data_IF_585281992084
#
_entry.id   IF_585281992084
#
_cell.length_a   1.000
_cell.length_b   1.000
_cell.length_c   1.000
_cell.angle_alpha   90.00
_cell.angle_beta   90.00
_cell.angle_gamma   90.00
#
_symmetry.space_group_name_H-M   'P 1'
#
loop_
_entity.id
_entity.type
_entity.pdbx_description
1 polymer ?
#
# COMPACT_ATOMS: atom_id res chain seq x y z
N UNK A 1 1.70 -19.14 22.86
CA UNK A 1 1.93 -19.12 21.24
C UNK A 1 1.98 -17.57 20.75
N UNK A 2 2.94 -17.66 19.94
CA UNK A 2 3.80 -16.22 19.69
C UNK A 2 2.75 -16.26 17.75
N UNK A 3 1.90 -15.17 17.90
CA UNK A 3 1.03 -15.09 16.86
C UNK A 3 2.15 -13.85 15.89
N UNK A 4 2.22 -14.91 14.84
CA UNK A 4 3.16 -14.04 13.69
C UNK A 4 2.18 -13.01 12.67
N UNK A 5 2.72 -11.51 13.41
CA UNK A 5 1.30 -10.80 12.60
C UNK A 5 2.40 -9.68 11.15
N UNK A 6 2.72 -10.14 10.18
CA UNK A 6 3.48 -9.28 8.91
C UNK A 6 3.12 -8.09 8.59
N UNK A 7 3.49 -7.23 8.74
CA UNK A 7 3.06 -6.06 7.95
C UNK A 7 3.29 -5.71 6.62
N UNK A 8 2.38 -5.29 6.12
CA UNK A 8 2.37 -4.71 4.77
C UNK A 8 2.24 -3.03 4.78
N UNK A 9 2.95 -2.02 3.84
CA UNK A 9 3.12 -0.65 3.95
C UNK A 9 2.02 -0.19 3.64
N UNK A 10 1.36 0.86 4.08
CA UNK A 10 0.19 1.64 3.05
C UNK A 10 0.73 1.98 2.08
N UNK A 11 -0.57 1.78 0.93
CA UNK A 11 0.23 2.36 -0.19
C UNK A 11 -0.64 3.44 -0.79
N UNK A 12 0.92 4.60 -0.84
CA UNK A 12 0.65 5.54 -2.04
C UNK A 12 1.32 5.38 -3.46
N UNK A 13 0.85 5.00 -4.25
CA UNK A 13 0.53 4.25 -5.21
C UNK A 13 0.33 4.59 -6.56
N UNK A 14 1.51 5.60 -7.47
CA UNK A 14 1.15 5.78 -8.51
C UNK A 14 2.83 6.13 -8.82
N UNK A 15 4.02 6.78 -8.32
CA UNK A 15 5.30 6.67 -9.30
C UNK A 15 6.22 5.64 -9.20
N UNK A 16 6.49 4.56 -7.89
CA UNK A 16 7.31 4.11 -7.85
C UNK A 16 7.44 2.52 -7.74
N UNK A 17 6.09 1.97 -8.68
CA UNK A 17 5.55 0.93 -8.04
C UNK A 17 5.89 -0.23 -9.17
N UNK A 18 6.10 0.21 -10.56
CA UNK A 18 7.04 -0.61 -11.45
C UNK A 18 8.35 -0.67 -11.40
N UNK A 19 8.89 -0.01 -10.18
CA UNK A 19 10.47 -0.48 -9.72
C UNK A 19 10.95 -0.91 -8.50
N UNK A 20 9.49 -0.48 -7.99
CA UNK A 20 9.86 -0.97 -6.38
C UNK A 20 8.72 -1.25 -5.77
N UNK A 21 7.98 -2.05 -6.21
CA UNK A 21 6.15 -2.91 -5.82
C UNK A 21 7.18 -4.14 -5.30
N UNK A 22 7.59 -4.32 -5.35
CA UNK A 22 8.64 -6.16 -5.56
C UNK A 22 8.85 -6.31 -4.09
N UNK A 23 9.03 -5.14 -3.21
CA UNK A 23 9.63 -6.00 -1.55
C UNK A 23 8.87 -5.68 -0.75
N UNK A 24 7.80 -6.19 -0.46
CA UNK A 24 6.95 -6.79 1.00
C UNK A 24 5.99 -7.76 0.76
N UNK A 25 6.28 -8.96 1.75
CA UNK A 25 5.43 -9.86 1.77
C UNK A 25 5.74 -10.96 1.51
N UNK A 26 5.80 -12.26 2.14
CA UNK A 26 6.12 -13.80 2.49
C UNK A 26 5.66 -14.61 3.37
N UNK A 27 5.39 -15.75 2.84
CA UNK A 27 5.76 -16.84 4.12
C UNK A 27 6.24 -17.88 2.86
N UNK A 28 7.62 -18.65 4.12
CA UNK A 28 7.83 -20.05 3.63
C UNK A 28 7.08 -20.64 3.27
N UNK A 29 7.15 -21.76 2.21
CA UNK A 29 6.73 -23.40 1.97
C UNK A 29 7.84 -23.90 1.87
N UNK A 30 8.29 -25.18 2.58
CA UNK A 30 8.44 -26.46 2.14
C UNK A 30 7.51 -26.92 0.94
N UNK A 31 8.06 -27.60 0.10
CA UNK A 31 7.49 -28.67 -0.97
C UNK A 31 5.98 -28.93 -0.03
N UNK A 32 4.63 -28.76 -1.02
CA UNK A 32 3.78 -28.92 -0.67
C UNK A 32 3.29 -30.06 -1.18
N UNK A 33 2.80 -31.19 -0.67
CA UNK A 33 1.37 -31.90 -1.10
C UNK A 33 -0.10 -31.35 -0.96
N UNK A 34 -0.89 -31.57 -2.04
CA UNK A 34 -2.20 -30.55 -2.07
C UNK A 34 -2.65 -30.32 -1.20
N UNK A 35 -2.75 -28.76 -0.26
CA UNK A 35 -3.16 -27.98 0.50
C UNK A 35 -4.95 -28.11 0.71
N UNK A 36 -5.04 -28.41 1.77
CA UNK A 36 -6.88 -28.77 2.08
C UNK A 36 -6.93 -27.37 2.16
N UNK A 37 -7.92 -26.80 1.43
CA UNK A 37 -8.81 -25.89 1.39
C UNK A 37 -9.01 -25.26 2.77
N UNK A 38 -8.90 -25.63 4.33
CA UNK A 38 -9.09 -25.23 5.48
C UNK A 38 -7.68 -24.08 5.22
N UNK A 39 -6.80 -24.73 5.02
CA UNK A 39 -5.31 -23.16 5.01
C UNK A 39 -5.80 -22.37 3.93
N UNK A 40 -6.60 -22.62 3.06
CA UNK A 40 -6.03 -21.08 1.76
C UNK A 40 -7.47 -20.60 2.57
N UNK A 41 -8.79 -20.91 3.43
CA UNK A 41 -9.55 -19.68 3.73
C UNK A 41 -8.47 -18.97 4.98
N UNK A 42 -8.29 -20.15 5.50
CA UNK A 42 -7.43 -18.97 6.60
C UNK A 42 -6.31 -18.44 6.16
N UNK A 43 -5.65 -18.43 5.06
CA UNK A 43 -4.89 -17.74 4.17
C UNK A 43 -5.60 -16.25 4.16
N UNK A 44 -6.91 -16.88 3.15
CA UNK A 44 -7.62 -15.56 2.64
C UNK A 44 -8.00 -14.88 4.18
N UNK A 45 -8.31 -15.23 4.52
CA UNK A 45 -8.83 -14.76 6.23
C UNK A 45 -7.55 -13.42 6.70
N UNK A 46 -6.23 -14.57 6.51
CA UNK A 46 -5.01 -14.08 7.32
C UNK A 46 -5.22 -12.39 5.93
N UNK A 47 -5.21 -12.65 4.92
CA UNK A 47 -4.79 -11.59 3.91
C UNK A 47 -6.10 -10.36 4.14
N UNK A 48 -7.11 -10.49 4.11
CA UNK A 48 -8.60 -9.93 4.42
C UNK A 48 -8.40 -8.66 5.85
N UNK A 49 -7.28 -9.30 6.48
CA UNK A 49 -6.65 -8.34 7.78
C UNK A 49 -5.66 -7.60 7.70
N UNK A 50 -5.10 -8.46 6.40
CA UNK A 50 -3.59 -7.08 6.14
C UNK A 50 -3.95 -5.84 5.55
N UNK A 51 -5.14 -5.73 4.60
CA UNK A 51 -5.72 -4.49 3.84
C UNK A 51 -6.63 -3.91 4.37
N UNK A 52 -6.44 -3.21 5.66
CA UNK A 52 -7.61 -2.71 6.15
C UNK A 52 -7.31 -1.02 6.20
N UNK A 53 -7.77 -0.17 4.83
CA UNK A 53 -7.77 1.28 4.90
C UNK A 53 -8.07 1.82 6.29
N UNK A 54 -7.69 3.21 6.36
CA UNK A 54 -7.92 3.97 7.29
C UNK A 54 -9.29 3.92 8.41
N UNK A 55 -10.36 4.03 6.86
CA UNK A 55 -12.13 3.91 7.47
C UNK A 55 -12.24 2.31 8.09
N UNK A 56 -11.59 1.52 7.25
CA UNK A 56 -11.64 -0.06 8.02
C UNK A 56 -11.17 -0.17 9.13
N UNK A 57 -10.18 0.68 9.72
CA UNK A 57 -9.38 0.23 11.13
C UNK A 57 -10.58 1.36 12.03
N UNK A 58 -11.27 2.39 11.54
CA UNK A 58 -11.81 3.02 12.63
C UNK A 58 -13.05 1.91 12.76
N UNK A 59 -14.07 1.88 11.68
CA UNK A 59 -15.22 1.26 11.85
C UNK A 59 -14.96 -0.31 12.55
N UNK A 60 -13.34 -1.35 12.50
CA UNK A 60 -13.03 -2.58 13.67
C UNK A 60 -12.86 -1.76 14.93
N UNK A 61 -12.91 -0.30 15.50
CA UNK A 61 -12.29 0.06 16.69
C UNK A 61 -13.97 0.54 17.28
N UNK A 62 -14.70 0.96 16.02
CA UNK A 62 -16.17 1.33 16.80
C UNK A 62 -16.79 -0.09 16.93
N UNK A 63 -16.74 -0.87 16.28
CA UNK A 63 -17.76 -2.44 16.69
C UNK A 63 -17.25 -2.52 17.61
N UNK A 64 -15.56 -3.06 17.86
CA UNK A 64 -15.31 -4.02 19.29
C UNK A 64 -15.36 -2.56 20.37
N UNK A 65 -15.43 -1.87 20.28
CA UNK A 65 -14.89 -0.65 21.77
C UNK A 65 -16.14 0.32 21.48
N UNK A 66 -16.93 0.35 20.61
CA UNK A 66 -17.82 1.58 20.82
C UNK A 66 -19.61 1.55 20.85
N UNK A 67 -19.62 0.37 21.35
CA UNK A 67 -20.78 0.12 21.74
C UNK A 67 -22.04 0.53 21.39
N UNK A 68 -22.54 0.61 20.12
CA UNK A 68 -22.60 0.87 18.84
C UNK A 68 -24.13 0.14 19.48
N UNK A 69 -25.34 1.78 19.02
CA UNK A 69 -26.68 1.33 18.67
C UNK A 69 -26.84 0.63 17.49
N UNK A 70 -27.90 0.41 17.23
CA UNK A 70 -28.53 -0.67 16.23
C UNK A 70 -28.45 0.14 14.75
N UNK A 71 -29.14 1.59 14.76
CA UNK A 71 -28.76 2.26 13.84
C UNK A 71 -27.46 2.76 13.52
N UNK A 72 -26.47 2.93 14.49
CA UNK A 72 -25.08 3.32 14.06
C UNK A 72 -24.25 2.21 13.25
N UNK A 73 -24.55 0.37 13.89
CA UNK A 73 -24.05 -0.43 13.25
C UNK A 73 -24.93 -0.39 11.73
N UNK A 74 -25.89 -0.33 11.23
CA UNK A 74 -26.02 -0.37 10.16
C UNK A 74 -25.65 0.87 9.09
N UNK A 75 -25.31 2.01 9.62
CA UNK A 75 -24.54 2.85 9.04
C UNK A 75 -23.04 2.70 8.94
N UNK A 76 -22.59 2.31 9.88
CA UNK A 76 -21.15 1.90 9.79
C UNK A 76 -20.96 0.36 8.59
N UNK A 77 -21.73 -0.15 8.44
CA UNK A 77 -21.76 -1.53 7.41
C UNK A 77 -22.24 -0.96 6.29
N UNK A 78 -23.21 0.34 6.22
CA UNK A 78 -23.43 0.77 4.52
C UNK A 78 -22.04 1.41 3.95
N UNK A 79 -21.78 2.45 5.20
CA UNK A 79 -20.22 2.80 4.64
C UNK A 79 -18.82 1.80 4.04
N UNK A 80 -19.07 0.75 5.05
CA UNK A 80 -18.01 -0.44 4.31
C UNK A 80 -18.61 -0.76 3.30
N UNK A 81 -19.65 -0.84 3.04
CA UNK A 81 -20.14 -1.63 1.55
C UNK A 81 -19.87 -1.07 0.80
N UNK A 82 -20.17 0.55 0.64
CA UNK A 82 -19.86 1.56 -0.60
C UNK A 82 -18.28 1.41 -0.68
N UNK A 83 -17.67 1.56 0.36
CA UNK A 83 -16.07 1.68 -0.19
C UNK A 83 -15.48 0.14 -0.38
N UNK A 84 -16.18 -0.77 -0.81
CA UNK A 84 -15.97 -2.22 -1.16
C UNK A 84 -15.94 -2.32 -2.77
N UNK A 85 -17.17 -1.48 -2.81
CA UNK A 85 -17.69 -1.43 -4.26
C UNK A 85 -16.68 -0.74 -4.96
N UNK A 86 -15.89 0.10 -5.06
CA UNK A 86 -15.05 0.65 -5.14
C UNK A 86 -13.88 0.08 -6.09
N UNK A 87 -13.86 -1.47 -5.34
CA UNK A 87 -12.54 -2.27 -5.66
C UNK A 87 -12.56 -2.65 -7.27
N UNK A 88 -13.33 -2.60 -8.11
CA UNK A 88 -13.23 -3.13 -9.51
C UNK A 88 -12.54 -1.67 -9.77
N UNK A 89 -12.83 -0.23 -9.65
CA UNK A 89 -12.71 1.09 -10.35
C UNK A 89 -10.85 0.63 -10.13
N UNK A 90 -10.31 0.55 -9.19
CA UNK A 90 -9.46 0.71 -8.74
C UNK A 90 -8.64 -0.87 -9.43
N UNK A 91 -9.31 -1.93 -9.63
CA UNK A 91 -8.05 -2.59 -10.27
C UNK A 91 -7.98 -2.50 -11.58
N UNK A 92 -8.71 -1.77 -12.49
CA UNK A 92 -8.94 -1.51 -13.75
C UNK A 92 -8.10 -0.27 -14.18
N UNK A 93 -7.39 0.49 -12.78
CA UNK A 93 -6.63 1.58 -13.08
C UNK A 93 -5.07 0.86 -12.86
N UNK A 94 -5.12 -0.14 -11.97
CA UNK A 94 -3.75 -0.55 -11.30
C UNK A 94 -3.47 -1.78 -12.63
N UNK A 95 -4.39 -2.18 -13.42
CA UNK A 95 -4.03 -3.00 -14.27
C UNK A 95 -3.39 -1.79 -15.51
N UNK A 96 -4.21 -0.73 -15.38
CA UNK A 96 -3.66 0.26 -16.71
C UNK A 96 -2.25 1.03 -16.49
N UNK A 97 -2.22 1.33 -15.43
CA UNK A 97 -1.05 1.62 -14.43
C UNK A 97 0.34 0.79 -14.83
N UNK A 98 0.17 -0.56 -14.20
CA UNK A 98 0.52 -2.02 -14.44
C UNK A 98 1.52 -1.91 -16.19
N UNK A 99 -0.02 -1.67 -17.24
CA UNK A 99 0.67 -1.86 -18.69
C UNK A 99 1.60 -0.74 -18.66
N UNK A 100 0.88 0.57 -18.41
CA UNK A 100 1.65 1.54 -19.20
C UNK A 100 3.28 1.42 -17.96
N UNK A 101 3.51 1.39 -17.53
CA UNK A 101 4.88 1.07 -16.84
C UNK A 101 5.59 -0.28 -17.90
N UNK A 102 5.37 -1.59 -17.80
CA UNK A 102 5.62 -2.09 -18.98
C UNK A 102 6.35 -1.43 -20.08
N UNK A 103 5.28 -0.19 -20.68
CA UNK A 103 5.55 0.06 -22.10
C UNK A 103 6.26 1.17 -21.77
N UNK A 104 6.97 1.62 -20.29
CA UNK A 104 8.34 2.67 -20.15
C UNK A 104 9.13 1.45 -20.29
N UNK A 105 8.97 0.88 -19.51
CA UNK A 105 10.29 0.12 -19.13
C UNK A 105 10.66 -0.36 -20.28
N UNK A 106 10.14 -1.20 -21.25
CA UNK A 106 10.37 -1.36 -22.76
C UNK A 106 11.19 -0.39 -23.25
N UNK A 107 10.57 0.57 -23.48
CA UNK A 107 11.08 1.64 -23.78
C UNK A 107 12.40 2.81 -23.80
N UNK A 108 12.83 2.22 -21.79
CA UNK A 108 13.60 3.18 -21.74
C UNK A 108 13.24 4.59 -20.97
N UNK A 109 12.02 4.91 -21.14
CA UNK A 109 11.65 6.32 -20.83
C UNK A 109 10.13 6.59 -20.28
N UNK A 110 10.05 6.80 -19.56
CA UNK A 110 8.37 7.90 -19.01
C UNK A 110 8.07 8.71 -19.42
N UNK A 111 9.10 9.12 -20.59
CA UNK A 111 8.80 10.52 -21.23
C UNK A 111 7.38 10.21 -22.31
N UNK A 112 6.33 9.39 -22.09
CA UNK A 112 5.24 9.42 -22.72
C UNK A 112 3.98 10.35 -22.47
N UNK A 113 3.21 10.82 -23.47
CA UNK A 113 1.97 11.26 -23.17
C UNK A 113 0.67 10.08 -22.70
N UNK A 114 1.07 8.81 -23.06
CA UNK A 114 0.01 7.67 -22.20
C UNK A 114 0.63 7.21 -20.74
N UNK A 115 2.06 8.08 -20.46
CA UNK A 115 2.22 7.41 -19.20
C UNK A 115 2.18 8.89 -18.46
N UNK A 116 2.28 10.02 -19.06
CA UNK A 116 1.76 10.94 -18.14
C UNK A 116 0.25 11.59 -17.65
N UNK A 117 -0.76 10.62 -19.05
CA UNK A 117 -2.05 10.67 -18.44
C UNK A 117 -2.52 9.86 -17.28
N UNK A 118 -1.69 8.53 -17.68
CA UNK A 118 -2.03 7.28 -16.56
C UNK A 118 -1.55 7.53 -15.42
N UNK A 119 -0.86 8.57 -15.18
CA UNK A 119 -0.60 9.02 -13.70
C UNK A 119 -1.21 10.02 -13.40
N UNK A 120 -1.60 10.84 -14.32
CA UNK A 120 -2.89 11.73 -13.94
C UNK A 120 -4.39 11.27 -13.49
N UNK A 121 -5.02 10.38 -14.46
CA UNK A 121 -6.23 9.64 -13.76
C UNK A 121 -5.55 8.57 -12.51
N UNK A 122 -4.36 8.62 -11.91
CA UNK A 122 -4.26 7.67 -10.85
C UNK A 122 -4.17 8.22 -9.54
N UNK A 123 -3.54 9.79 -9.98
CA UNK A 123 -3.64 10.33 -9.20
C UNK A 123 -5.27 11.17 -8.77
N UNK A 124 -5.80 11.55 -9.65
CA UNK A 124 -7.16 11.88 -9.73
C UNK A 124 -8.01 10.63 -8.67
N UNK A 125 -7.75 9.19 -9.14
CA UNK A 125 -8.82 8.58 -8.39
C UNK A 125 -7.81 8.26 -6.96
N UNK A 126 -6.74 8.29 -6.96
CA UNK A 126 -6.08 8.11 -5.21
C UNK A 126 -6.95 9.34 -4.65
N UNK A 127 -6.99 10.58 -5.28
CA UNK A 127 -7.53 11.79 -4.16
C UNK A 127 -8.88 11.84 -4.79
N UNK A 128 -9.64 11.04 -5.17
CA UNK A 128 -11.18 10.86 -5.04
C UNK A 128 -11.43 9.68 -4.15
N UNK A 129 -10.68 9.10 -3.98
CA UNK A 129 -10.63 7.64 -2.64
C UNK A 129 -10.06 8.21 -1.50
N UNK A 130 -9.22 9.27 -1.38
CA UNK A 130 -8.60 9.75 -0.10
C UNK A 130 -10.20 11.06 0.31
N UNK A 131 -10.82 11.53 -0.73
CA UNK A 131 -11.71 12.36 -0.44
C UNK A 131 -13.38 11.37 0.08
N UNK A 132 -13.42 10.22 -0.28
CA UNK A 132 -14.53 9.42 0.18
C UNK A 132 -14.24 8.51 1.38
N UNK A 133 -13.00 8.57 1.84
CA UNK A 133 -12.31 7.94 2.75
C UNK A 133 -12.37 9.54 4.21
N UNK A 134 -12.24 10.60 3.73
CA UNK A 134 -12.17 11.74 4.63
C UNK A 134 -13.99 12.11 4.87
N UNK A 135 -14.57 11.89 3.74
CA UNK A 135 -16.60 11.90 4.23
C UNK A 135 -16.78 11.01 5.14
N UNK A 136 -16.39 9.66 5.00
CA UNK A 136 -16.67 8.45 5.73
C UNK A 136 -16.52 8.48 7.17
N UNK A 137 -14.75 9.28 7.54
CA UNK A 137 -14.34 9.35 8.57
C UNK A 137 -15.93 10.69 9.46
N UNK A 138 -15.55 11.49 8.65
CA UNK A 138 -16.19 12.59 9.24
C UNK A 138 -17.45 11.89 9.26
N UNK A 139 -18.18 11.35 8.67
CA UNK A 139 -19.84 10.48 9.16
C UNK A 139 -19.19 9.60 10.35
N UNK A 140 -18.78 8.85 10.67
CA UNK A 140 -18.30 7.80 11.90
C UNK A 140 -18.33 8.43 13.01
N UNK A 141 -17.56 9.77 12.73
CA UNK A 141 -17.00 10.88 13.75
C UNK A 141 -18.79 11.10 14.50
N UNK A 142 -19.72 11.93 13.18
CA UNK A 142 -20.98 12.29 13.98
C UNK A 142 -21.64 11.60 14.43
N UNK A 143 -22.16 10.40 13.67
CA UNK A 143 -22.90 9.27 14.32
C UNK A 143 -22.53 8.61 15.84
N UNK A 144 -21.58 8.98 16.11
CA UNK A 144 -20.79 8.51 17.15
C UNK A 144 -20.91 9.63 18.45
N UNK A 145 -21.33 9.34 19.29
CA UNK A 145 -21.81 10.03 20.74
C UNK A 145 -20.08 10.15 21.58
N UNK A 146 -19.88 11.09 22.18
CA UNK A 146 -18.96 11.37 22.79
C UNK A 146 -18.03 10.40 23.43
N UNK A 147 -18.65 9.59 24.36
CA UNK A 147 -18.10 8.73 25.17
C UNK A 147 -17.32 7.44 24.13
N UNK A 148 -18.16 7.34 23.08
CA UNK A 148 -18.17 6.31 21.95
C UNK A 148 -17.00 6.92 21.18
N UNK A 149 -16.91 8.09 21.04
CA UNK A 149 -15.39 8.42 20.12
C UNK A 149 -14.27 7.94 21.11
N UNK A 150 -14.19 8.80 22.60
CA UNK A 150 -13.16 8.34 23.55
C UNK A 150 -12.67 6.73 23.40
N UNK A 151 -13.43 6.17 23.61
CA UNK A 151 -13.43 4.67 23.46
C UNK A 151 -12.75 4.36 22.22
N UNK A 152 -13.17 4.68 20.95
CA UNK A 152 -12.51 4.54 19.80
C UNK A 152 -11.15 4.96 19.59
N UNK A 153 -11.02 6.31 20.30
CA UNK A 153 -9.76 6.85 20.12
C UNK A 153 -8.65 5.83 21.34
N UNK A 154 -9.08 5.42 22.31
CA UNK A 154 -8.30 4.85 23.09
C UNK A 154 -8.09 3.47 22.34
N UNK A 155 -8.56 3.07 21.61
CA UNK A 155 -8.38 1.62 20.61
C UNK A 155 -7.09 2.25 19.74
N UNK A 156 -7.43 3.42 18.77
CA UNK A 156 -6.99 3.66 17.48
C UNK A 156 -5.42 4.15 18.63
N UNK A 157 -5.35 4.49 19.25
CA UNK A 157 -3.67 4.92 20.20
C UNK A 157 -3.25 3.81 20.22
N UNK A 158 -3.57 2.50 21.27
CA UNK A 158 -3.13 1.51 21.25
C UNK A 158 -2.60 0.74 20.20
N UNK A 159 -3.31 0.51 18.87
CA UNK A 159 -3.05 0.18 17.14
C UNK A 159 -2.19 1.11 16.99
N UNK A 160 -2.04 2.68 16.91
CA UNK A 160 -0.42 3.11 16.56
C UNK A 160 0.67 2.56 17.98
N UNK A 161 0.38 2.27 19.05
CA UNK A 161 1.33 1.67 19.97
C UNK A 161 1.87 0.94 19.28
N UNK A 162 0.88 -0.22 18.81
CA UNK A 162 1.98 -1.80 18.65
C UNK A 162 2.45 -1.63 16.51
N UNK A 163 1.43 -0.51 16.23
CA UNK A 163 2.41 -0.35 14.75
C UNK A 163 3.43 0.57 14.64
N UNK A 164 4.14 1.35 15.97
CA UNK A 164 5.44 1.97 16.01
C UNK A 164 6.50 1.26 16.59
N UNK A 165 5.75 -0.02 17.76
CA UNK A 165 6.68 -0.27 18.79
C UNK A 165 7.28 -2.00 18.58
N UNK A 166 7.46 -2.18 17.21
CA UNK A 166 7.55 -3.32 16.84
C UNK A 166 8.73 -3.13 15.93
N UNK A 167 9.77 -3.36 16.69
CA UNK A 167 11.57 -2.96 16.23
C UNK A 167 11.86 -3.73 14.79
N UNK A 168 12.86 -3.51 13.95
CA UNK A 168 13.16 -3.41 12.41
C UNK A 168 13.98 -5.25 12.26
N UNK A 169 12.58 -5.92 12.23
CA UNK A 169 12.67 -7.58 12.11
C UNK A 169 12.62 -7.66 10.36
N UNK A 170 12.88 -6.96 9.70
CA UNK A 170 12.51 -7.41 8.01
C UNK A 170 13.67 -6.89 7.25
N UNK A 171 14.81 -6.09 7.68
CA UNK A 171 15.57 -5.61 7.05
C UNK A 171 16.69 -6.89 6.21
N UNK A 172 16.85 -8.03 7.01
CA UNK A 172 17.45 -9.47 6.64
C UNK A 172 16.63 -9.75 5.47
N UNK A 173 15.64 -10.17 5.08
CA UNK A 173 14.61 -10.73 4.31
C UNK A 173 14.60 -9.41 2.99
N UNK A 174 13.99 -7.93 3.49
CA UNK A 174 15.05 -7.47 1.97
C UNK A 174 15.82 -7.31 1.25
N UNK A 175 16.69 -7.59 2.10
CA UNK A 175 18.18 -7.79 2.16
C UNK A 175 18.26 -9.18 0.60
N UNK A 176 17.36 -10.19 1.32
CA UNK A 176 17.44 -11.24 0.41
C UNK A 176 16.12 -11.08 -0.86
N UNK A 177 15.41 -10.66 -0.61
CA UNK A 177 14.57 -10.54 -2.20
C UNK A 177 15.70 -9.61 -3.30
N UNK A 178 16.26 -8.89 -2.65
CA UNK A 178 16.95 -7.69 -3.23
C UNK A 178 18.10 -8.73 -4.12
N UNK A 179 18.35 -9.20 -3.71
CA UNK A 179 19.66 -10.23 -4.06
C UNK A 179 19.31 -11.15 -5.40
N UNK A 180 17.68 -11.79 -5.03
CA UNK A 180 16.91 -12.48 -5.82
C UNK A 180 17.00 -11.50 -7.32
N UNK A 181 15.82 -10.41 -7.01
CA UNK A 181 15.85 -9.68 -8.16
C UNK A 181 17.01 -9.13 -8.81
N UNK A 182 18.35 -9.22 -8.68
CA UNK A 182 19.66 -8.60 -8.57
C UNK A 182 19.57 -9.59 -9.39
N UNK A 183 20.16 -10.57 -9.39
CA UNK A 183 20.58 -12.54 -9.81
C UNK A 183 19.31 -12.68 -11.09
N UNK A 184 18.03 -12.28 -11.04
CA UNK A 184 17.38 -12.35 -12.09
C UNK A 184 17.57 -11.73 -13.03
N UNK A 185 17.62 -10.36 -12.70
CA UNK A 185 18.46 -9.51 -14.03
C UNK A 185 19.83 -9.51 -14.59
N UNK A 186 20.21 -10.24 -13.94
CA UNK A 186 21.96 -10.52 -14.35
C UNK A 186 22.14 -9.43 -13.43
N UNK A 187 22.39 -8.35 -12.78
CA UNK A 187 22.69 -7.21 -13.08
C UNK A 187 24.26 -6.99 -12.31
N UNK A 188 25.20 -6.51 -12.75
CA UNK A 188 26.43 -6.50 -12.26
C UNK A 188 26.44 -5.56 -11.15
N UNK A 189 27.55 -6.32 -10.21
CA UNK A 189 28.39 -4.80 -8.82
C UNK A 189 28.02 -3.79 -9.04
N UNK A 190 28.33 -2.96 -9.90
CA UNK A 190 27.87 -1.44 -10.51
C UNK A 190 26.64 -1.06 -10.80
N UNK A 191 25.39 -1.90 -11.20
CA UNK A 191 24.38 -1.92 -11.28
C UNK A 191 23.60 -2.00 -10.20
N UNK A 192 23.79 -2.71 -9.29
CA UNK A 192 23.55 -3.06 -8.17
C UNK A 192 23.90 -1.84 -6.74
N UNK A 193 25.26 -1.32 -6.93
CA UNK A 193 25.40 -0.18 -6.31
C UNK A 193 24.59 0.89 -6.60
N UNK A 194 24.82 1.50 -7.85
CA UNK A 194 23.53 2.48 -8.23
C UNK A 194 22.10 2.52 -8.11
N UNK A 195 21.28 1.13 -8.21
CA UNK A 195 20.06 0.81 -8.08
C UNK A 195 20.27 0.79 -6.01
N UNK A 196 20.89 0.33 -5.39
CA UNK A 196 20.70 0.70 -3.92
C UNK A 196 20.90 2.37 -3.63
N UNK A 197 21.66 3.25 -4.59
CA UNK A 197 21.95 4.21 -3.68
C UNK A 197 20.41 5.14 -4.26
N UNK A 198 20.05 4.69 -5.56
CA UNK A 198 18.75 5.44 -5.77
C UNK A 198 17.35 4.81 -5.49
N UNK A 199 17.59 3.78 -4.64
CA UNK A 199 16.87 3.13 -4.03
C UNK A 199 16.79 4.00 -2.20
N UNK A 200 17.86 4.04 -2.12
CA UNK A 200 17.79 4.68 -0.58
C UNK A 200 17.07 6.56 -0.67
N UNK A 201 17.21 6.69 -2.01
CA UNK A 201 16.68 8.35 -2.19
C UNK A 201 14.91 8.14 -2.24
N UNK A 202 14.56 7.00 -2.57
CA UNK A 202 13.43 6.52 -2.70
C UNK A 202 12.62 6.57 -1.32
N UNK A 203 13.25 5.62 -0.71
CA UNK A 203 13.16 5.05 0.70
C UNK A 203 12.80 6.41 1.66
N UNK A 204 13.80 7.09 1.92
CA UNK A 204 13.46 8.88 2.27
C UNK A 204 12.92 9.47 2.35
N UNK A 205 12.39 9.38 0.76
CA UNK A 205 10.91 10.43 0.85
C UNK A 205 9.15 9.47 1.15
N UNK A 206 10.09 7.85 0.53
CA UNK A 206 8.67 7.21 1.65
C UNK A 206 8.22 7.34 2.58
N UNK A 207 9.20 7.62 3.56
CA UNK A 207 9.15 7.80 4.98
C UNK A 207 8.48 9.62 5.24
N UNK A 208 9.05 10.28 4.39
CA UNK A 208 8.41 11.78 4.38
C UNK A 208 6.90 11.46 4.23
N UNK A 209 6.63 10.84 3.30
CA UNK A 209 5.05 10.52 2.88
C UNK A 209 3.72 9.78 3.93
N UNK A 210 4.85 8.92 4.88
CA UNK A 210 3.93 8.09 5.85
C UNK A 210 3.50 8.81 7.02
N UNK A 211 2.03 9.29 6.97
CA UNK A 211 1.78 9.65 8.58
C UNK A 211 2.77 9.28 9.66
N UNK A 212 3.53 10.25 9.78
CA UNK A 212 4.17 9.72 11.66
C UNK A 212 3.46 9.23 12.51
N UNK A 213 3.97 9.07 13.95
CA UNK A 213 3.69 8.88 14.78
C UNK A 213 2.44 9.56 15.41
N UNK A 214 3.54 11.06 15.37
CA UNK A 214 2.43 12.24 16.20
C UNK A 214 1.49 12.37 15.43
N UNK A 215 1.29 13.09 14.13
CA UNK A 215 0.51 13.07 13.04
C UNK A 215 -0.70 12.32 13.56
N UNK A 216 -0.29 10.74 13.66
CA UNK A 216 -1.69 9.84 13.76
C UNK A 216 -2.24 9.82 15.10
N UNK A 217 -1.19 10.41 16.13
CA UNK A 217 -2.11 10.82 17.49
C UNK A 217 -2.77 11.98 17.40
N UNK A 218 -2.33 12.89 16.93
CA UNK A 218 -2.57 14.49 16.76
C UNK A 218 -4.50 13.95 15.91
N UNK A 219 -4.17 13.07 14.93
CA UNK A 219 -6.03 13.18 14.34
C UNK A 219 -6.58 12.41 15.53
N UNK A 220 -6.15 11.40 16.33
CA UNK A 220 -6.91 10.81 17.03
C UNK A 220 -7.46 11.56 18.29
N UNK A 221 -6.72 12.49 18.80
CA UNK A 221 -7.39 13.57 19.72
C UNK A 221 -7.83 14.25 18.92
N UNK A 222 -8.01 15.08 18.07
CA UNK A 222 -9.22 15.72 17.02
C UNK A 222 -10.60 14.79 16.94
N UNK A 223 -10.14 13.54 17.01
CA UNK A 223 -11.21 12.48 16.56
C UNK A 223 -12.07 12.49 18.01
N UNK A 224 -11.53 12.71 19.36
CA UNK A 224 -12.31 12.86 20.35
C UNK A 224 -12.89 14.10 21.10
N UNK A 225 -12.94 15.18 20.25
CA UNK A 225 -13.07 16.38 20.19
C UNK A 225 -14.05 16.81 18.91
N UNK A 226 -15.13 18.21 18.86
CA UNK A 226 -15.46 18.46 17.69
C UNK A 226 -14.84 18.74 16.68
N UNK A 227 -13.33 19.33 16.91
CA UNK A 227 -12.21 19.31 15.83
C UNK A 227 -12.03 18.60 14.51
N UNK A 228 -12.15 17.66 14.87
CA UNK A 228 -11.94 16.50 14.23
C UNK A 228 -12.09 16.74 12.58
N UNK A 229 -13.00 17.79 12.33
CA UNK A 229 -13.39 17.78 10.59
C UNK A 229 -12.39 18.41 9.94
N UNK A 230 -11.74 19.56 11.01
CA UNK A 230 -10.67 20.97 10.60
C UNK A 230 -9.20 20.05 10.40
N UNK A 231 -9.21 18.65 11.37
CA UNK A 231 -7.81 18.18 11.73
C UNK A 231 -7.78 17.25 10.54
N UNK A 232 -8.58 16.59 10.18
CA UNK A 232 -8.81 15.58 8.85
C UNK A 232 -8.39 16.35 7.88
N UNK A 233 -9.41 17.54 7.53
CA UNK A 233 -9.14 18.45 6.34
C UNK A 233 -7.65 18.56 5.97
N UNK A 234 -7.21 19.54 7.42
CA UNK A 234 -5.20 19.71 7.37
C UNK A 234 -4.70 18.68 6.48
N UNK A 235 -5.00 17.65 7.44
CA UNK A 235 -4.16 16.11 7.14
C UNK A 235 -4.15 15.60 5.74
N UNK A 236 -5.42 15.78 5.01
CA UNK A 236 -5.73 15.27 3.61
C UNK A 236 -5.26 16.54 2.93
N UNK A 237 -5.15 17.48 3.06
CA UNK A 237 -4.64 18.50 2.10
C UNK A 237 -3.06 18.65 1.83
N UNK A 238 -2.51 18.38 3.27
CA UNK A 238 -0.83 18.01 3.42
C UNK A 238 -0.62 16.66 2.45
N UNK A 239 -1.52 15.51 2.91
CA UNK A 239 -1.42 14.33 1.97
C UNK A 239 -1.54 14.64 0.49
N UNK A 240 -2.27 14.88 -0.39
CA UNK A 240 -2.58 15.62 -1.26
C UNK A 240 -1.39 16.35 -1.91
N UNK A 241 -0.98 17.46 -1.41
CA UNK A 241 0.44 17.80 -1.63
C UNK A 241 1.30 17.02 -1.91
N UNK A 242 1.74 16.42 -0.78
CA UNK A 242 2.94 15.26 -0.82
C UNK A 242 3.13 14.24 -2.32
N UNK A 243 1.69 14.03 -2.35
CA UNK A 243 1.56 13.15 -3.51
C UNK A 243 1.73 13.35 -4.50
N UNK A 244 1.42 14.53 -4.97
CA UNK A 244 1.64 15.76 -6.36
C UNK A 244 3.07 15.71 -6.47
N UNK A 245 3.87 15.94 -5.62
CA UNK A 245 5.06 16.37 -5.75
C UNK A 245 5.81 15.03 -5.77
N UNK A 246 5.36 14.00 -5.36
CA UNK A 246 5.97 12.66 -5.18
C UNK A 246 5.87 11.92 -7.29
N UNK A 247 4.98 12.38 -7.45
CA UNK A 247 4.22 11.71 -8.82
C UNK A 247 5.05 12.83 -9.31
N UNK A 248 5.62 14.52 -9.61
CA UNK A 248 6.16 14.87 -10.35
C UNK A 248 7.41 14.16 -10.53
N UNK A 249 8.17 14.19 -9.58
CA UNK A 249 9.16 13.53 -9.62
C UNK A 249 9.80 12.12 -9.98
N UNK A 250 8.49 11.21 -10.40
CA UNK A 250 8.56 10.05 -10.56
C UNK A 250 8.86 9.88 -11.61
N UNK A 251 8.26 10.40 -12.65
CA UNK A 251 8.96 10.60 -14.18
C UNK A 251 10.52 10.51 -14.32
N UNK A 252 10.87 11.29 -14.06
CA UNK A 252 12.52 12.12 -13.76
C UNK A 252 13.33 11.04 -13.57
N UNK A 253 12.49 10.38 -12.20
CA UNK A 253 13.80 9.36 -11.91
C UNK A 253 13.32 7.54 -12.25
N UNK A 254 12.43 7.92 -12.88
CA UNK A 254 11.84 5.98 -13.99
C UNK A 254 12.99 6.30 -14.81
N UNK A 255 12.65 7.40 -15.57
CA UNK A 255 14.29 7.74 -16.46
C UNK A 255 15.54 7.61 -15.87
N UNK A 256 15.88 7.98 -14.92
CA UNK A 256 17.58 8.14 -14.30
C UNK A 256 17.50 6.18 -14.29
N UNK A 257 16.50 5.83 -13.73
CA UNK A 257 16.53 3.98 -12.87
C UNK A 257 16.84 3.41 -14.33
N UNK A 258 16.26 3.74 -15.64
CA UNK A 258 15.83 2.57 -16.52
C UNK A 258 17.30 2.50 -17.00
N UNK A 259 17.94 3.73 -17.37
CA UNK A 259 19.30 4.02 -17.50
C UNK A 259 20.52 3.16 -16.88
N UNK A 260 20.41 2.79 -15.85
CA UNK A 260 21.10 1.64 -15.21
C UNK A 260 21.49 0.33 -15.91
N UNK A 261 19.83 -0.19 -16.89
CA UNK A 261 19.50 -1.34 -16.72
C UNK A 261 19.56 -1.52 -18.43
N UNK A 262 20.52 -2.13 -19.37
CA UNK A 262 20.45 -2.80 -20.88
C UNK A 262 19.02 -2.78 -21.41
N UNK A 263 19.32 -2.97 -22.52
CA UNK A 263 17.49 -3.55 -23.20
C UNK A 263 17.60 -4.64 -23.12
N UNK A 264 18.17 -5.49 -22.79
CA UNK A 264 17.56 -7.20 -22.91
C UNK A 264 17.09 -7.07 -20.96
N UNK A 265 18.14 -6.13 -20.16
CA UNK A 265 17.60 -6.26 -19.00
C UNK A 265 16.31 -5.45 -18.38
N UNK A 266 15.68 -4.64 -19.20
CA UNK A 266 14.59 -4.02 -19.33
C UNK A 266 13.41 -4.69 -19.86
N UNK A 267 13.63 -5.22 -20.87
CA UNK A 267 12.60 -6.64 -21.10
C UNK A 267 12.19 -7.72 -20.02
N UNK A 268 13.41 -7.99 -19.64
CA UNK A 268 12.83 -9.38 -18.20
C UNK A 268 12.46 -7.86 -17.41
N UNK A 269 12.95 -6.80 -17.02
CA UNK A 269 12.13 -6.19 -15.96
C UNK A 269 10.91 -6.03 -16.12
N UNK A 270 10.08 -6.12 -17.60
CA UNK A 270 8.91 -5.59 -18.11
C UNK A 270 8.08 -6.76 -17.62
N UNK A 271 8.84 -7.84 -17.90
CA UNK A 271 8.31 -9.30 -18.03
C UNK A 271 7.84 -9.59 -16.59
N UNK A 272 8.75 -9.18 -15.75
CA UNK A 272 8.99 -9.70 -14.17
C UNK A 272 7.65 -8.59 -13.77
N UNK A 273 7.02 -7.21 -13.83
CA UNK A 273 5.91 -6.27 -14.09
C UNK A 273 5.11 -7.40 -14.38
N UNK A 274 4.42 -7.63 -15.51
CA UNK A 274 3.35 -8.58 -15.79
C UNK A 274 3.41 -9.83 -15.13
N UNK A 275 4.29 -10.49 -15.32
CA UNK A 275 4.25 -11.71 -14.06
C UNK A 275 3.86 -11.71 -12.35
N UNK A 276 3.61 -10.12 -11.99
CA UNK A 276 4.31 -10.17 -10.84
C UNK A 276 5.69 -10.28 -10.08
N UNK A 277 5.60 -9.56 -9.29
CA UNK A 277 7.28 -9.77 -8.78
C UNK A 277 7.53 -10.68 -7.89
N UNK A 278 6.42 -11.58 -7.09
CA UNK A 278 6.38 -12.59 -6.24
C UNK A 278 6.68 -13.88 -6.70
N UNK A 279 6.72 -14.62 -8.12
CA UNK A 279 6.88 -15.58 -8.94
C UNK A 279 8.97 -15.66 -8.61
N UNK A 280 9.38 -14.25 -8.67
CA UNK A 280 11.04 -13.98 -9.22
C UNK A 280 11.48 -14.32 -7.52
N UNK A 281 10.87 -13.49 -7.07
CA UNK A 281 11.21 -13.12 -5.09
C UNK A 281 10.93 -13.90 -4.46
N UNK A 282 10.06 -14.44 -4.56
CA UNK A 282 9.60 -15.83 -3.16
C UNK A 282 9.71 -17.40 -4.06
N UNK A 283 10.08 -17.51 -5.47
CA UNK A 283 10.83 -18.77 -6.50
C UNK A 283 9.12 -19.80 -6.11
N UNK A 284 7.86 -18.86 -6.07
CA UNK A 284 6.56 -19.20 -6.30
C UNK A 284 6.61 -19.87 -7.46
N UNK A 285 6.61 -21.50 -7.91
CA UNK A 285 6.28 -22.31 -9.02
C UNK A 285 4.75 -21.78 -8.96
N UNK A 286 3.84 -21.34 -9.44
CA UNK A 286 2.33 -21.15 -9.63
C UNK A 286 2.32 -22.53 -10.54
N UNK A 287 1.74 -23.69 -9.83
CA UNK A 287 1.09 -24.67 -9.95
C UNK A 287 -0.18 -24.37 -11.19
N UNK A 288 0.16 -24.84 -13.02
CA UNK A 288 -0.53 -24.56 -13.95
C UNK A 288 -2.19 -24.31 -13.25
N UNK A 289 -2.50 -23.56 -13.64
CA UNK A 289 -4.12 -23.27 -13.38
C UNK A 289 -4.88 -23.80 -15.05
N UNK A 290 -5.54 -25.39 -14.30
CA UNK A 290 -6.08 -25.94 -16.01
C UNK A 290 -7.32 -24.64 -16.62
N UNK A 291 -6.99 -24.08 -17.08
CA UNK A 291 -8.24 -23.29 -17.87
C UNK A 291 -9.32 -24.42 -19.10
#
# INVERSE_FOLDING_TARGET
MKSQVRRAPLMLLVGSVALMGAVACAAKVDESPRESEPKAQELRQKHDRHFRGPVAVVIDAARTHGNLKADQAATLDAISSELADDCGSHRALHDRLKSSAVAVVRSGSARSAEFDRSVDEAVGAIEARVQRSTDALEEIHAILDVDQRKAVAVALRARIADKFGRGPRDEKRQREGFRRFASHLMLSSLQIDKLEAAKQELFGEREKLRPSREELLELVEAFEGEDFPAALLAFRQKKSKVLRERVARAGERTDSVLTIFTPEQRELLADLIVDGPRKVLFGEEIAPEER
#
